data_IF_765018482218
#
_entry.id   IF_765018482218
#
_cell.length_a   1.000
_cell.length_b   1.000
_cell.length_c   1.000
_cell.angle_alpha   90.00
_cell.angle_beta   90.00
_cell.angle_gamma   90.00
#
_symmetry.space_group_name_H-M   'P 1'
#
loop_
_entity.id
_entity.type
_entity.pdbx_description
1 polymer ?
#
# COMPACT_ATOMS: atom_id res chain seq x y z
N UNK A 1 16.28 -1.32 18.14
CA UNK A 1 15.18 -1.79 17.31
C UNK A 1 15.63 -2.95 16.82
N UNK A 2 14.74 -4.01 16.91
CA UNK A 2 14.92 -5.64 16.34
C UNK A 2 14.15 -5.10 14.66
N UNK A 3 14.64 -5.68 13.68
CA UNK A 3 13.97 -5.48 12.49
C UNK A 3 14.16 -7.14 12.39
N UNK A 4 13.02 -7.78 12.16
CA UNK A 4 13.47 -9.15 11.56
C UNK A 4 12.97 -9.14 10.18
N UNK A 5 13.89 -9.98 9.78
CA UNK A 5 13.43 -10.54 7.83
C UNK A 5 12.54 -11.90 8.20
N UNK A 6 11.27 -11.35 7.91
CA UNK A 6 10.31 -13.08 8.01
C UNK A 6 9.75 -13.89 6.92
N UNK A 7 10.14 -13.17 5.74
CA UNK A 7 10.40 -13.85 4.69
C UNK A 7 11.24 -12.92 3.38
N UNK A 8 12.18 -14.23 3.04
CA UNK A 8 13.22 -13.61 2.12
C UNK A 8 12.31 -14.18 0.79
N UNK A 9 11.17 -13.18 0.38
CA UNK A 9 10.40 -12.93 -0.93
C UNK A 9 11.05 -12.97 -2.10
N UNK A 10 12.30 -11.93 -2.44
CA UNK A 10 12.97 -11.34 -2.92
C UNK A 10 11.95 -11.10 -4.43
N UNK A 11 11.16 -9.91 -3.90
CA UNK A 11 9.92 -9.30 -4.17
C UNK A 11 10.70 -8.38 -5.32
N UNK A 12 9.84 -8.46 -6.48
CA UNK A 12 10.31 -7.38 -7.98
C UNK A 12 10.09 -6.08 -7.34
N UNK A 13 8.73 -5.98 -6.84
CA UNK A 13 7.67 -4.72 -5.92
C UNK A 13 6.87 -5.67 -4.84
N UNK A 14 7.54 -5.37 -3.84
CA UNK A 14 6.64 -6.17 -3.03
C UNK A 14 5.71 -5.12 -2.18
N UNK A 15 4.06 -5.06 -2.20
CA UNK A 15 3.71 -4.03 -2.09
C UNK A 15 2.40 -4.81 -0.83
N UNK A 16 1.68 -3.62 -0.87
CA UNK A 16 0.02 -3.57 -0.35
C UNK A 16 -0.02 -5.11 0.70
N UNK A 17 0.67 -5.04 1.51
CA UNK A 17 0.56 -5.58 3.21
C UNK A 17 -0.99 -5.72 3.77
N UNK A 18 -1.66 -6.06 3.98
CA UNK A 18 -2.52 -6.64 4.70
C UNK A 18 -2.55 -7.61 6.01
N UNK A 19 -2.95 -7.47 7.04
CA UNK A 19 -3.37 -8.61 8.16
C UNK A 19 -4.36 -8.78 8.19
N UNK A 20 -4.32 -10.32 7.83
CA UNK A 20 -5.71 -11.20 8.37
C UNK A 20 -5.88 -11.97 9.64
N UNK A 21 -6.59 -10.91 10.78
CA UNK A 21 -6.60 -11.40 12.15
C UNK A 21 -7.57 -12.75 12.42
N UNK A 22 -8.44 -13.13 11.30
CA UNK A 22 -8.90 -14.22 11.62
C UNK A 22 -8.17 -15.45 11.25
N UNK A 23 -7.22 -15.28 10.38
CA UNK A 23 -6.06 -16.04 10.47
C UNK A 23 -5.08 -16.24 10.72
N UNK A 24 -4.62 -14.99 11.40
CA UNK A 24 -3.32 -14.30 11.67
C UNK A 24 -2.07 -14.68 10.53
N UNK A 25 -2.19 -14.18 9.92
CA UNK A 25 -1.33 -14.03 8.39
C UNK A 25 -1.31 -13.08 8.07
N UNK A 26 -0.08 -12.43 7.40
CA UNK A 26 0.14 -11.65 6.06
C UNK A 26 0.30 -11.75 4.77
N UNK A 27 -1.09 -11.05 4.28
CA UNK A 27 -0.73 -11.28 2.86
C UNK A 27 -0.14 -10.12 2.14
N UNK A 28 0.07 -10.38 1.02
CA UNK A 28 0.87 -9.29 0.17
C UNK A 28 0.97 -9.61 -1.30
N UNK A 29 1.21 -8.29 -1.70
CA UNK A 29 1.59 -8.78 -3.81
C UNK A 29 3.13 -8.52 -3.26
N UNK A 30 3.90 -9.19 -4.54
CA UNK A 30 4.93 -8.41 -5.82
C UNK A 30 3.70 -8.28 -7.07
N UNK A 31 3.81 -7.32 -7.39
CA UNK A 31 3.17 -6.12 -8.78
C UNK A 31 3.94 -6.90 -9.66
N UNK A 32 4.99 -6.94 -10.13
CA UNK A 32 5.60 -7.70 -11.32
C UNK A 32 5.17 -8.91 -12.08
N UNK A 33 5.77 -9.16 -10.38
CA UNK A 33 5.25 -10.82 -10.76
C UNK A 33 4.43 -11.29 -10.57
N UNK A 34 3.19 -10.80 -10.40
CA UNK A 34 1.26 -10.53 -10.55
C UNK A 34 1.26 -11.93 -9.26
N UNK A 35 1.53 -11.83 -8.27
CA UNK A 35 1.09 -12.99 -7.57
C UNK A 35 0.86 -12.14 -5.93
N UNK A 36 0.07 -13.00 -5.40
CA UNK A 36 0.20 -12.96 -3.72
C UNK A 36 -0.13 -13.81 -3.09
N UNK A 37 0.83 -13.31 -2.46
CA UNK A 37 1.63 -13.85 -1.08
C UNK A 37 0.44 -14.11 0.17
N UNK A 38 1.29 -14.85 1.11
CA UNK A 38 0.17 -15.05 2.38
C UNK A 38 1.83 -15.95 3.25
N UNK A 39 2.10 -15.43 4.39
CA UNK A 39 2.77 -15.70 5.49
C UNK A 39 2.00 -15.99 7.11
N UNK A 40 2.45 -16.95 7.60
CA UNK A 40 1.70 -17.59 8.62
C UNK A 40 2.24 -17.20 9.58
N UNK A 41 1.75 -16.44 10.84
CA UNK A 41 2.64 -16.02 11.96
C UNK A 41 2.89 -16.97 13.06
N UNK A 42 1.91 -18.46 12.99
CA UNK A 42 2.08 -19.55 13.72
C UNK A 42 3.34 -20.50 13.60
N UNK A 43 3.58 -20.73 12.42
CA UNK A 43 4.25 -21.65 11.78
C UNK A 43 5.48 -21.18 10.71
N UNK A 44 5.34 -19.49 10.37
CA UNK A 44 5.61 -19.18 9.35
C UNK A 44 6.08 -19.77 7.75
N UNK A 45 4.95 -20.55 7.93
CA UNK A 45 4.37 -20.82 6.42
C UNK A 45 4.16 -19.95 5.00
N UNK A 46 4.89 -20.10 3.97
CA UNK A 46 4.82 -19.25 2.73
C UNK A 46 4.30 -19.61 1.89
N UNK A 47 3.30 -18.96 1.40
CA UNK A 47 2.44 -19.75 0.07
C UNK A 47 2.00 -18.34 -0.94
N UNK A 48 2.08 -18.73 -2.36
CA UNK A 48 1.81 -17.84 -3.07
C UNK A 48 0.96 -18.45 -4.58
N UNK A 49 0.33 -17.20 -4.93
CA UNK A 49 -0.71 -17.55 -6.01
C UNK A 49 -0.53 -16.71 -7.29
N UNK A 50 -0.68 -17.62 -8.26
CA UNK A 50 -0.27 -16.68 -9.67
C UNK A 50 -1.48 -16.00 -9.97
N UNK A 51 -1.85 -14.74 -10.55
CA UNK A 51 -1.99 -14.67 -11.13
C UNK A 51 -2.34 -13.73 -12.43
N UNK A 52 -3.09 -13.64 -13.09
CA UNK A 52 -2.89 -13.54 -15.07
C UNK A 52 -2.50 -11.62 -15.15
N UNK A 53 -2.64 -10.91 -14.10
CA UNK A 53 -2.04 -9.48 -14.71
C UNK A 53 -1.33 -8.47 -13.50
N UNK A 54 -0.31 -7.64 -13.86
CA UNK A 54 -0.06 -7.34 -12.39
C UNK A 54 -0.95 -6.54 -11.54
N UNK A 55 -0.66 -7.41 -10.06
CA UNK A 55 -1.42 -7.10 -9.27
C UNK A 55 -1.18 -5.88 -8.00
N UNK A 56 -1.64 -4.98 -7.95
CA UNK A 56 -0.73 -3.78 -7.48
C UNK A 56 -1.38 -3.66 -5.84
N UNK A 57 -2.77 -3.55 -5.26
CA UNK A 57 -3.17 -3.47 -3.93
C UNK A 57 -4.49 -4.49 -3.75
N UNK A 58 -4.69 -4.54 -2.77
CA UNK A 58 -5.74 -5.34 -2.23
C UNK A 58 -6.14 -5.08 -0.65
N UNK A 59 -7.57 -5.39 -0.58
CA UNK A 59 -8.27 -5.34 0.98
C UNK A 59 -9.06 -6.60 1.15
N UNK A 60 -9.45 -7.09 2.53
CA UNK A 60 -10.10 -8.24 2.84
C UNK A 60 -11.70 -8.06 2.37
N UNK A 61 -12.34 -8.63 1.66
CA UNK A 61 -13.74 -8.91 1.47
C UNK A 61 -14.10 -10.12 1.77
N UNK A 62 -15.70 -10.17 1.95
CA UNK A 62 -16.56 -11.23 2.11
C UNK A 62 -16.30 -12.44 1.66
N UNK A 63 -15.50 -12.41 0.34
CA UNK A 63 -15.82 -13.37 -0.76
C UNK A 63 -13.60 -13.77 -1.26
N UNK A 64 -13.06 -13.12 -0.31
CA UNK A 64 -11.57 -13.63 -0.49
C UNK A 64 -11.11 -11.86 -0.02
N UNK A 65 -10.81 -11.32 -1.98
CA UNK A 65 -10.29 -10.27 -1.68
C UNK A 65 -10.58 -9.58 -2.93
N UNK A 66 -10.66 -7.65 -2.53
CA UNK A 66 -10.74 -7.27 -3.47
C UNK A 66 -9.40 -6.49 -3.97
N UNK A 67 -9.08 -6.66 -5.34
CA UNK A 67 -7.98 -6.18 -5.87
C UNK A 67 -8.23 -4.87 -6.58
N UNK A 68 -6.65 -3.85 -6.93
CA UNK A 68 -6.63 -3.21 -8.01
C UNK A 68 -5.77 -3.87 -8.70
N UNK A 69 -5.53 -3.99 -10.07
CA UNK A 69 -5.00 -4.71 -11.17
C UNK A 69 -4.26 -3.89 -12.37
N UNK A 70 -4.34 -4.45 -13.15
CA UNK A 70 -3.60 -3.38 -14.51
C UNK A 70 -4.95 -3.15 -15.30
N UNK A 71 -6.22 -4.00 -15.42
CA UNK A 71 -6.91 -3.11 -16.13
C UNK A 71 -8.52 -2.60 -15.67
N UNK A 72 -8.34 -2.89 -14.44
CA UNK A 72 -9.49 -2.96 -13.63
C UNK A 72 -9.45 -3.01 -11.84
N UNK A 73 -10.61 -2.78 -11.13
CA UNK A 73 -10.70 -3.25 -9.73
C UNK A 73 -11.43 -5.23 -9.76
N UNK A 74 -10.99 -5.97 -9.37
CA UNK A 74 -11.02 -7.59 -9.27
C UNK A 74 -11.79 -7.92 -8.00
N UNK A 75 -12.90 -8.99 -7.98
CA UNK A 75 -12.83 -10.16 -7.25
C UNK A 75 -11.88 -11.16 -7.35
N UNK A 76 -10.96 -11.30 -6.38
CA UNK A 76 -10.03 -12.09 -5.85
C UNK A 76 -10.08 -13.54 -5.30
N UNK A 77 -10.20 -14.69 -5.38
CA UNK A 77 -10.08 -15.96 -4.87
C UNK A 77 -9.10 -16.26 -5.01
N UNK A 78 -8.29 -16.92 -4.31
CA UNK A 78 -6.92 -18.02 -3.81
C UNK A 78 -7.11 -19.18 -3.84
N UNK A 79 -6.91 -20.28 -4.81
CA UNK A 79 -7.19 -21.52 -5.17
C UNK A 79 -6.36 -22.75 -4.61
N UNK A 80 -6.61 -23.91 -4.80
CA UNK A 80 -5.62 -25.14 -3.63
C UNK A 80 -4.57 -25.37 -4.79
N UNK A 81 -4.85 -24.80 -6.10
CA UNK A 81 -3.81 -25.13 -7.26
C UNK A 81 -2.23 -23.90 -7.13
N UNK A 82 -2.47 -22.99 -6.38
CA UNK A 82 -1.66 -21.86 -6.73
C UNK A 82 -2.04 -21.23 -7.38
N UNK A 83 -3.37 -20.83 -8.08
CA UNK A 83 -3.81 -19.55 -8.71
C UNK A 83 -4.75 -19.27 -8.39
N UNK A 84 -4.94 -17.87 -9.08
CA UNK A 84 -5.97 -16.99 -8.91
C UNK A 84 -7.12 -16.19 -9.37
N UNK A 85 -8.01 -16.98 -9.33
CA UNK A 85 -9.39 -16.45 -9.67
C UNK A 85 -9.66 -15.10 -9.81
N UNK A 86 -9.77 -14.43 -10.87
CA UNK A 86 -10.11 -13.13 -10.98
C UNK A 86 -10.94 -12.90 -11.46
N UNK A 87 -12.35 -12.01 -10.90
CA UNK A 87 -13.73 -11.92 -11.18
C UNK A 87 -13.62 -10.32 -11.26
N UNK A 88 -13.74 -9.57 -12.61
CA UNK A 88 -13.37 -8.40 -13.07
C UNK A 88 -15.24 -6.87 -12.54
N UNK A 89 -15.17 -6.26 -11.36
CA UNK A 89 -15.46 -5.81 -10.27
C UNK A 89 -16.03 -4.39 -11.64
N UNK A 90 -14.90 -3.70 -11.85
CA UNK A 90 -15.49 -2.01 -12.78
C UNK A 90 -13.80 -2.20 -13.44
N UNK A 91 -14.14 -2.10 -15.08
CA UNK A 91 -12.72 -1.69 -15.48
C UNK A 91 -12.18 -0.51 -15.27
N UNK A 92 -11.22 0.12 -15.63
CA UNK A 92 -10.55 1.47 -15.58
C UNK A 92 -10.32 1.92 -17.02
N UNK A 93 -10.39 2.95 -17.23
CA UNK A 93 -10.40 4.03 -18.70
C UNK A 93 -8.83 4.50 -18.23
N UNK A 94 -7.77 3.97 -18.43
CA UNK A 94 -6.60 4.45 -18.23
C UNK A 94 -6.06 5.60 -19.48
N UNK A 95 -5.65 7.04 -18.56
CA UNK A 95 -5.24 8.06 -19.47
C UNK A 95 -4.52 7.58 -20.89
N UNK A 96 -3.78 6.89 -20.26
CA UNK A 96 -3.14 6.15 -21.73
C UNK A 96 -2.51 5.06 -21.46
N UNK A 97 -1.81 4.74 -22.70
CA UNK A 97 -1.18 3.09 -22.24
C UNK A 97 -0.36 3.05 -21.42
N UNK A 98 0.04 1.92 -21.14
CA UNK A 98 1.31 1.55 -20.15
C UNK A 98 0.51 2.06 -18.81
N UNK A 99 -0.09 2.30 -18.34
CA UNK A 99 -0.70 2.09 -16.87
C UNK A 99 -1.47 1.18 -16.03
N UNK A 100 -1.42 1.32 -15.11
CA UNK A 100 -1.73 0.31 -14.08
C UNK A 100 -2.32 0.77 -12.47
N UNK A 101 -3.09 0.12 -12.12
CA UNK A 101 -3.09 0.62 -10.27
C UNK A 101 -1.82 0.46 -9.63
N UNK A 102 -2.16 1.07 -8.81
CA UNK A 102 -0.87 1.28 -7.69
C UNK A 102 -1.17 0.86 -6.50
N UNK A 103 -0.78 1.64 -4.98
CA UNK A 103 -1.52 1.18 -3.86
C UNK A 103 -3.03 1.53 -3.92
N UNK A 104 -3.55 0.97 -2.84
CA UNK A 104 -4.96 0.74 -2.50
C UNK A 104 -5.16 0.25 -1.60
N UNK A 105 -6.38 1.01 -1.03
CA UNK A 105 -6.94 -0.11 0.52
C UNK A 105 -8.62 1.07 0.46
N UNK A 106 -9.32 -0.16 1.64
CA UNK A 106 -10.29 0.88 2.07
C UNK A 106 -10.53 1.92 2.83
N UNK A 107 -11.60 2.81 2.88
CA UNK A 107 -11.72 3.97 4.16
C UNK A 107 -12.08 3.06 4.79
N UNK A 108 -12.70 4.13 5.71
CA UNK A 108 -13.21 3.52 7.38
C UNK A 108 -14.66 2.88 7.31
N UNK A 109 -15.46 3.31 6.32
CA UNK A 109 -16.68 3.03 5.65
C UNK A 109 -16.56 1.55 5.16
N UNK A 110 -15.25 0.98 4.59
CA UNK A 110 -14.57 -0.33 3.38
C UNK A 110 -15.44 -0.11 2.08
N UNK A 111 -15.36 1.30 1.74
CA UNK A 111 -15.21 1.46 0.35
C UNK A 111 -13.81 1.78 -0.33
N UNK A 112 -13.51 0.70 -1.56
CA UNK A 112 -11.89 0.39 -1.57
C UNK A 112 -12.01 2.04 -2.45
N UNK A 113 -10.39 2.12 -2.04
CA UNK A 113 -9.83 3.12 -3.44
C UNK A 113 -8.42 2.43 -3.66
N UNK A 114 -8.41 2.90 -4.86
CA UNK A 114 -6.66 2.56 -5.79
C UNK A 114 -6.33 3.53 -6.39
N UNK A 115 -5.09 3.59 -6.42
CA UNK A 115 -4.60 5.10 -7.54
C UNK A 115 -3.92 4.59 -8.77
N UNK A 116 -4.17 5.27 -9.75
CA UNK A 116 -3.31 4.80 -11.29
C UNK A 116 -1.89 5.13 -11.35
N UNK A 117 -1.40 4.82 -11.97
CA UNK A 117 0.07 5.35 -12.34
C UNK A 117 0.87 4.87 -14.09
N UNK A 118 1.65 5.59 -14.60
CA UNK A 118 2.21 5.11 -15.64
C UNK A 118 3.29 4.26 -15.24
N UNK A 119 3.67 2.88 -15.95
CA UNK A 119 4.86 2.63 -15.89
C UNK A 119 5.74 3.06 -16.00
N UNK A 120 6.04 3.88 -17.43
CA UNK A 120 7.44 4.80 -17.26
C UNK A 120 7.76 5.96 -16.47
N UNK A 121 7.96 5.83 -15.18
CA UNK A 121 8.25 6.84 -14.11
C UNK A 121 9.27 7.94 -15.06
N UNK A 122 9.77 7.40 -15.67
CA UNK A 122 11.31 8.91 -16.39
C UNK A 122 10.57 9.92 -17.13
N UNK A 123 9.23 9.49 -17.76
CA UNK A 123 8.16 10.74 -18.42
C UNK A 123 7.51 11.55 -17.49
N UNK A 124 7.60 11.24 -16.44
CA UNK A 124 6.88 12.44 -14.93
C UNK A 124 5.84 12.67 -15.53
N UNK A 125 4.85 11.93 -16.23
CA UNK A 125 3.36 12.34 -16.80
C UNK A 125 2.53 12.41 -15.83
N UNK A 126 2.02 13.37 -15.50
CA UNK A 126 0.70 13.81 -14.52
C UNK A 126 -1.21 13.66 -15.44
N UNK A 127 -0.62 12.15 -15.36
CA UNK A 127 -1.94 11.28 -15.48
C UNK A 127 -2.23 10.14 -14.93
N UNK A 128 -1.31 9.57 -13.98
CA UNK A 128 -1.87 9.40 -12.31
C UNK A 128 -3.51 10.21 -11.80
N UNK A 129 -4.17 9.25 -10.95
CA UNK A 129 -5.27 9.09 -10.77
C UNK A 129 -5.46 8.50 -9.70
N UNK A 130 -6.83 8.66 -8.58
CA UNK A 130 -6.89 8.23 -7.67
C UNK A 130 -8.56 7.84 -7.67
N UNK A 131 -8.69 6.80 -7.37
CA UNK A 131 -10.39 6.00 -7.81
C UNK A 131 -10.95 6.05 -6.54
N UNK A 132 -12.39 5.90 -6.22
CA UNK A 132 -13.23 5.30 -5.13
C UNK A 132 -13.64 4.49 -6.05
N UNK A 133 -13.93 2.98 -5.75
CA UNK A 133 -15.00 2.09 -6.30
C UNK A 133 -16.16 2.06 -5.51
N UNK A 134 -17.44 1.64 -6.05
CA UNK A 134 -18.87 2.78 -5.06
C UNK A 134 -19.36 1.65 -4.78
N UNK A 135 -19.11 0.15 -4.85
CA UNK A 135 -19.84 -1.12 -5.08
C UNK A 135 -20.84 -1.23 -6.12
N UNK A 136 -21.02 -1.04 -6.93
CA UNK A 136 -22.28 -0.96 -7.83
C UNK A 136 -21.02 -1.15 -9.14
N UNK A 137 -19.74 -1.38 -8.95
CA UNK A 137 -19.49 -1.65 -10.56
C UNK A 137 -18.73 -0.21 -11.11
N UNK A 138 -18.52 0.83 -10.45
CA UNK A 138 -18.18 2.24 -10.96
C UNK A 138 -16.94 2.71 -10.42
N UNK A 139 -15.93 2.67 -10.86
CA UNK A 139 -15.02 3.96 -10.41
C UNK A 139 -15.30 5.13 -10.58
N UNK A 140 -15.55 6.16 -9.41
CA UNK A 140 -15.54 7.69 -9.19
C UNK A 140 -13.80 8.08 -9.31
N UNK A 141 -14.15 8.98 -9.85
CA UNK A 141 -12.63 9.92 -9.66
C UNK A 141 -12.59 10.82 -9.13
N UNK A 142 -11.24 10.69 -7.98
CA UNK A 142 -11.56 11.58 -6.17
C UNK A 142 -10.24 12.66 -6.76
N UNK A 143 -9.22 12.28 -7.02
CA UNK A 143 -7.76 13.56 -7.21
C UNK A 143 -7.14 13.20 -8.71
N UNK A 144 -6.81 13.78 -9.33
CA UNK A 144 -6.11 13.65 -10.52
C UNK A 144 -4.66 14.36 -10.62
N UNK A 145 -4.33 14.61 -11.96
CA UNK A 145 -3.10 15.18 -11.91
C UNK A 145 -1.77 15.01 -11.52
N UNK A 146 -1.60 13.76 -10.81
CA UNK A 146 -0.74 13.10 -10.31
C UNK A 146 0.26 12.44 -11.07
N UNK A 147 1.48 12.15 -10.39
CA UNK A 147 2.48 11.33 -11.33
C UNK A 147 2.42 9.97 -10.16
N UNK A 148 2.70 9.71 -8.98
CA UNK A 148 2.49 7.85 -8.76
C UNK A 148 2.06 8.31 -7.08
N UNK A 149 0.45 8.57 -7.09
CA UNK A 149 -0.44 8.14 -6.29
C UNK A 149 -0.01 7.32 -5.16
N UNK A 150 0.32 7.25 -3.90
CA UNK A 150 1.00 6.38 -2.99
C UNK A 150 0.08 6.88 -1.36
N UNK A 151 0.63 6.18 -0.97
CA UNK A 151 1.03 6.33 1.20
C UNK A 151 -0.49 6.85 1.18
N UNK A 152 -1.85 6.31 0.57
CA UNK A 152 -2.95 6.58 0.87
C UNK A 152 -3.66 5.84 2.69
N UNK A 153 -3.66 6.93 3.58
CA UNK A 153 -4.79 5.80 4.56
C UNK A 153 -5.44 6.86 5.40
N UNK A 154 -5.89 6.91 6.45
CA UNK A 154 -7.48 7.45 6.80
C UNK A 154 -7.35 7.48 8.42
N UNK A 155 -7.44 8.64 8.73
CA UNK A 155 -7.52 8.80 10.40
C UNK A 155 -8.11 7.77 10.87
N UNK A 156 -8.07 7.74 12.62
CA UNK A 156 -8.63 6.47 13.26
C UNK A 156 -10.26 6.91 13.43
N UNK A 157 -10.75 8.16 13.24
CA UNK A 157 -12.36 8.53 13.37
C UNK A 157 -12.58 8.44 11.42
N UNK A 158 -11.60 7.67 11.00
CA UNK A 158 -12.18 8.28 8.99
C UNK A 158 -12.15 9.79 8.97
N UNK A 159 -12.16 10.89 9.44
CA UNK A 159 -12.30 12.30 8.74
C UNK A 159 -11.24 12.65 8.49
N UNK A 160 -10.03 12.59 8.28
CA UNK A 160 -9.05 12.94 7.39
C UNK A 160 -8.46 11.34 6.63
N UNK A 161 -8.56 11.83 5.29
CA UNK A 161 -7.48 11.22 4.20
C UNK A 161 -5.73 11.77 4.12
N UNK A 162 -4.96 11.16 4.12
CA UNK A 162 -4.13 11.61 3.36
C UNK A 162 -3.24 10.68 2.43
N UNK A 163 -2.83 11.59 1.09
CA UNK A 163 -2.57 10.81 0.04
C UNK A 163 -1.23 11.46 -0.60
N UNK A 164 -0.34 10.79 -0.97
CA UNK A 164 1.45 11.02 -1.33
C UNK A 164 1.17 11.01 -3.03
N UNK A 165 2.27 11.78 -3.59
CA UNK A 165 2.76 11.73 -4.65
C UNK A 165 4.56 11.11 -4.89
N UNK A 166 4.32 9.82 -5.01
CA UNK A 166 5.64 9.13 -4.80
C UNK A 166 6.99 9.86 -5.69
N UNK A 167 6.63 10.46 -6.85
CA UNK A 167 7.44 10.19 -7.79
C UNK A 167 8.71 12.08 -7.28
N UNK A 168 10.07 11.48 -7.77
CA UNK A 168 11.16 12.08 -7.03
C UNK A 168 10.87 13.83 -7.40
N UNK A 169 10.46 14.09 -8.27
CA UNK A 169 10.05 15.75 -8.41
C UNK A 169 8.96 16.11 -8.07
N UNK A 170 8.28 15.60 -7.22
CA UNK A 170 6.97 15.93 -6.10
C UNK A 170 7.07 15.80 -4.87
N UNK A 171 7.34 14.30 -3.92
CA UNK A 171 7.35 13.99 -3.34
C UNK A 171 7.02 14.80 -1.41
N UNK A 172 5.43 14.72 -2.07
CA UNK A 172 4.42 15.79 -0.79
C UNK A 172 3.27 14.65 -0.76
N UNK A 173 2.92 14.89 0.96
CA UNK A 173 1.72 14.34 1.69
C UNK A 173 1.08 15.59 1.54
N UNK A 174 -0.16 15.23 0.89
CA UNK A 174 -1.72 15.85 1.44
C UNK A 174 -2.40 15.34 2.30
N UNK A 175 -2.60 16.67 3.70
CA UNK A 175 -4.12 15.60 3.84
C UNK A 175 -5.03 16.65 3.42
N UNK A 176 -6.48 15.62 3.60
CA UNK A 176 -7.66 16.84 3.26
C UNK A 176 -8.84 16.02 4.30
N UNK A 177 -9.78 16.58 4.65
CA UNK A 177 -10.94 16.83 5.37
C UNK A 177 -11.69 15.65 4.46
N UNK A 178 -12.21 14.65 5.62
CA UNK A 178 -13.17 13.49 4.80
C UNK A 178 -14.81 13.42 5.14
N UNK A 179 -15.30 13.25 4.39
CA UNK A 179 -16.61 13.26 4.88
C UNK A 179 -16.79 11.99 4.79
N UNK A 180 -17.38 11.48 5.35
CA UNK A 180 -17.35 9.59 5.86
C UNK A 180 -18.69 9.40 5.67
N UNK A 181 -19.80 10.16 5.09
CA UNK A 181 -21.05 9.72 4.67
C UNK A 181 -21.00 9.24 3.37
N UNK A 182 -20.07 10.97 2.67
CA UNK A 182 -20.56 10.59 0.96
C UNK A 182 -19.08 10.22 0.42
N UNK A 183 -18.45 9.90 1.24
CA UNK A 183 -17.09 9.28 1.09
C UNK A 183 -15.87 10.62 -0.12
N UNK A 184 -15.94 11.61 0.35
CA UNK A 184 -15.67 12.69 -0.66
C UNK A 184 -14.66 13.45 0.02
N UNK A 185 -13.38 13.17 0.15
CA UNK A 185 -12.35 14.45 0.46
C UNK A 185 -12.48 16.16 -0.13
N UNK A 186 -12.34 17.02 0.92
CA UNK A 186 -12.13 18.13 0.55
C UNK A 186 -11.01 19.17 1.27
N UNK A 187 -10.59 20.09 1.02
CA UNK A 187 -10.10 20.99 2.29
C UNK A 187 -8.24 20.61 1.69
N UNK A 188 -8.04 19.73 0.59
CA UNK A 188 -6.37 19.61 0.02
C UNK A 188 -5.29 20.54 0.63
N UNK A 189 -5.02 19.91 1.58
CA UNK A 189 -3.42 20.99 2.30
C UNK A 189 -2.40 20.05 2.36
N UNK A 190 -1.00 20.87 1.98
CA UNK A 190 0.26 20.39 2.58
C UNK A 190 0.28 19.82 3.61
N UNK A 191 0.78 18.32 3.94
CA UNK A 191 0.83 18.07 5.43
C UNK A 191 2.32 17.61 5.13
N UNK A 192 2.77 17.08 4.73
CA UNK A 192 4.27 17.05 4.79
C UNK A 192 5.05 16.88 3.53
N UNK A 193 6.14 17.86 3.22
CA UNK A 193 7.25 17.63 2.19
C UNK A 193 8.02 17.02 2.51
N UNK A 194 8.37 15.80 1.96
CA UNK A 194 9.39 14.44 2.27
C UNK A 194 10.41 15.10 1.38
N UNK A 195 10.52 15.99 1.00
CA UNK A 195 12.08 16.38 0.85
C UNK A 195 12.99 16.76 1.57
N UNK A 196 12.35 17.62 3.30
CA UNK A 196 13.23 17.65 4.47
C UNK A 196 13.42 16.56 5.14
N UNK A 197 13.30 15.31 4.51
CA UNK A 197 13.66 13.54 5.43
C UNK A 197 14.06 12.78 4.36
N UNK A 198 14.17 11.86 4.87
CA UNK A 198 15.71 10.93 3.96
C UNK A 198 14.21 10.04 3.15
N UNK A 199 14.73 10.09 2.09
CA UNK A 199 13.67 8.68 1.06
C UNK A 199 12.07 9.53 0.23
N UNK A 200 11.97 9.17 -0.47
CA UNK A 200 10.78 9.35 -1.42
C UNK A 200 9.49 8.70 -0.44
N UNK A 201 8.62 9.38 -0.55
CA UNK A 201 7.33 8.81 -0.25
C UNK A 201 6.95 7.42 -0.56
N UNK A 202 6.60 6.44 -0.40
CA UNK A 202 5.84 5.45 -0.50
C UNK A 202 4.47 4.75 -0.37
N UNK A 203 4.13 3.79 0.23
CA UNK A 203 3.62 3.42 0.82
C UNK A 203 3.25 3.64 2.46
N UNK A 204 1.64 3.86 3.03
CA UNK A 204 1.43 3.97 4.48
C UNK A 204 0.58 2.99 5.42
N UNK A 205 0.62 3.72 6.73
CA UNK A 205 -0.35 2.92 7.64
C UNK A 205 -0.57 4.40 8.72
N UNK A 206 -1.46 3.62 9.57
CA UNK A 206 -2.02 4.92 10.70
C UNK A 206 -2.08 4.17 11.71
N UNK A 207 -1.66 4.61 13.07
CA UNK A 207 -1.39 4.15 14.18
C UNK A 207 -2.79 4.49 14.80
N UNK A 208 -3.01 3.77 15.97
CA UNK A 208 -4.31 4.11 17.36
C UNK A 208 -4.33 5.53 17.52
N UNK A 209 -3.43 6.47 17.49
CA UNK A 209 -3.16 7.87 18.11
C UNK A 209 -3.14 8.25 17.04
N UNK A 210 -3.28 8.14 15.79
CA UNK A 210 -3.44 8.81 14.38
C UNK A 210 -2.21 9.43 14.00
N UNK A 211 -1.11 8.90 14.03
CA UNK A 211 -0.11 9.42 13.46
C UNK A 211 -0.03 8.25 12.32
N UNK A 212 0.80 9.09 11.57
CA UNK A 212 0.83 8.60 9.90
C UNK A 212 2.01 8.33 9.21
N UNK A 213 2.51 6.85 9.44
CA UNK A 213 3.30 5.75 9.08
C UNK A 213 3.83 5.89 7.53
N UNK A 214 5.14 6.26 7.48
CA UNK A 214 5.05 6.32 5.86
C UNK A 214 6.46 5.69 5.36
N UNK A 215 6.57 4.67 4.11
CA UNK A 215 7.69 3.91 3.42
C UNK A 215 8.85 5.39 3.44
N UNK A 216 9.90 5.76 3.69
CA UNK A 216 11.16 6.55 3.25
C UNK A 216 11.77 5.52 1.85
N UNK A 217 11.16 5.54 0.77
CA UNK A 217 11.99 4.73 -0.29
C UNK A 217 12.92 5.25 -0.64
N UNK A 218 14.35 4.42 -0.90
CA UNK A 218 15.91 4.85 -1.56
C UNK A 218 16.58 5.09 0.26
N UNK A 219 15.84 5.23 0.86
CA UNK A 219 16.16 5.66 2.39
C UNK A 219 16.00 4.48 3.52
N UNK A 220 15.50 3.29 3.53
CA UNK A 220 15.89 2.48 4.13
C UNK A 220 15.35 2.86 5.64
N UNK A 221 14.06 3.70 5.31
CA UNK A 221 13.63 4.23 6.80
C UNK A 221 12.02 4.55 7.02
N UNK A 222 11.50 4.45 7.71
CA UNK A 222 9.80 4.47 7.89
C UNK A 222 9.78 5.48 9.01
N UNK A 223 9.10 6.98 8.79
CA UNK A 223 8.69 7.85 9.01
C UNK A 223 7.59 7.90 9.92
N UNK A 224 7.40 8.45 11.13
CA UNK A 224 5.65 8.56 11.87
C UNK A 224 5.58 10.06 12.16
N UNK A 225 4.75 10.31 11.32
CA UNK A 225 4.13 11.90 11.48
C UNK A 225 3.16 11.81 12.52
N UNK A 226 2.98 13.19 13.39
CA UNK A 226 2.13 13.67 14.08
C UNK A 226 1.24 14.21 13.42
N UNK A 227 -0.76 13.75 13.99
CA UNK A 227 -1.83 14.41 13.15
C UNK A 227 -1.47 15.55 12.81
N UNK A 228 -0.52 16.58 13.17
CA UNK A 228 0.16 17.57 12.88
C UNK A 228 1.16 17.96 11.55
N UNK A 229 2.08 17.28 11.12
CA UNK A 229 2.69 16.93 10.03
C UNK A 229 4.02 16.90 11.18
N UNK A 230 4.09 16.83 12.28
CA UNK A 230 5.69 17.41 12.76
C UNK A 230 6.37 15.54 12.83
N UNK A 231 7.02 14.82 12.36
CA UNK A 231 8.25 13.67 12.48
C UNK A 231 8.19 13.57 14.01
N UNK A 232 8.08 12.61 14.45
CA UNK A 232 8.55 12.07 15.72
C UNK A 232 9.01 11.22 15.86
N UNK A 233 9.19 10.12 14.77
CA UNK A 233 10.31 9.17 14.88
C UNK A 233 10.67 8.34 13.76
N UNK A 234 12.16 8.39 13.62
CA UNK A 234 11.55 7.47 11.71
C UNK A 234 12.85 5.39 12.69
N UNK A 235 12.31 4.92 11.90
CA UNK A 235 13.08 3.34 12.29
C UNK A 235 13.61 3.15 10.61
N UNK A 236 14.05 2.26 11.13
CA UNK A 236 15.64 1.62 10.12
C UNK A 236 15.28 -0.03 9.86
N UNK A 237 15.47 0.18 8.11
CA UNK A 237 15.16 -1.46 7.52
C UNK A 237 16.13 -1.32 6.63
N UNK A 238 16.94 -2.86 6.91
CA UNK A 238 18.06 -3.17 6.31
C UNK A 238 18.06 -3.53 5.04
N UNK A 239 17.36 -2.21 4.30
CA UNK A 239 16.97 -2.35 2.39
C UNK A 239 16.80 -0.87 2.10
N UNK A 240 17.45 -0.53 1.31
CA UNK A 240 16.95 1.16 0.83
C UNK A 240 15.79 1.16 0.10
N UNK A 241 14.66 0.38 -0.40
CA UNK A 241 13.14 0.39 -1.26
C UNK A 241 12.36 -0.41 0.25
N UNK A 242 11.98 0.34 1.40
CA UNK A 242 10.97 0.19 1.92
C UNK A 242 9.59 0.00 1.14
N UNK A 243 8.71 -0.75 0.78
CA UNK A 243 7.65 -0.16 -0.19
C UNK A 243 6.33 0.41 0.75
N UNK A 244 6.07 -0.36 1.36
CA UNK A 244 4.30 -0.33 2.46
C UNK A 244 4.57 -0.89 3.60
N UNK A 245 4.12 -0.06 4.49
CA UNK A 245 4.13 -1.12 5.72
C UNK A 245 2.51 -0.85 6.21
N UNK A 246 2.12 -1.93 7.01
CA UNK A 246 0.82 -2.17 7.65
C UNK A 246 1.20 -2.88 9.37
N UNK A 247 0.21 -2.75 9.69
CA UNK A 247 0.11 -3.17 11.55
C UNK A 247 -0.53 -4.53 11.05
N UNK A 248 0.21 -5.20 12.32
CA UNK A 248 -0.41 -6.42 12.44
C UNK A 248 -0.17 -7.34 13.54
N UNK A 249 -0.22 -9.18 13.66
CA UNK A 249 -0.23 -9.25 15.13
C UNK A 249 -1.10 -9.70 16.01
N UNK A 250 -1.10 -10.47 16.60
CA UNK A 250 -2.49 -10.60 17.36
C UNK A 250 -2.92 -9.30 18.55
N UNK A 251 -2.16 -7.95 18.34
CA UNK A 251 -2.33 -7.27 19.36
C UNK A 251 -2.38 -5.90 18.38
N UNK A 252 -2.28 -6.30 17.32
CA UNK A 252 -2.11 -4.89 16.21
C UNK A 252 -0.41 -4.44 16.88
N UNK A 253 0.30 -5.15 16.94
CA UNK A 253 1.60 -3.70 17.56
C UNK A 253 3.00 -4.22 17.52
N UNK A 254 2.97 -5.17 16.09
CA UNK A 254 3.19 -5.89 14.81
C UNK A 254 3.92 -4.81 13.76
N UNK A 255 4.33 -4.21 13.34
CA UNK A 255 4.67 -2.95 11.65
C UNK A 255 5.60 -4.19 10.70
N UNK A 256 4.88 -4.58 10.13
CA UNK A 256 5.19 -5.26 8.50
C UNK A 256 5.08 -4.15 7.82
N UNK A 257 6.51 -4.68 6.91
CA UNK A 257 7.02 -3.95 5.69
C UNK A 257 7.86 -4.45 4.82
N UNK A 258 6.94 -4.72 3.29
CA UNK A 258 7.52 -4.77 2.39
C UNK A 258 8.56 -4.23 1.62
N UNK A 259 9.26 -4.65 0.69
CA UNK A 259 10.41 -4.22 -0.04
C UNK A 259 10.95 -4.40 -1.52
N UNK A 260 11.12 -3.74 -2.02
CA UNK A 260 11.23 -3.39 -3.52
C UNK A 260 12.88 -4.33 -3.91
N UNK A 261 12.86 -5.25 -4.64
CA UNK A 261 13.87 -5.63 -5.37
C UNK A 261 14.46 -5.32 -6.59
N UNK A 262 14.89 -3.80 -6.84
CA UNK A 262 15.34 -3.30 -8.47
C UNK A 262 15.97 -4.49 -8.96
N UNK A 263 15.94 -4.86 -10.60
CA UNK A 263 16.70 -4.98 -11.46
C UNK A 263 17.60 -4.16 -11.96
N UNK A 264 18.73 -5.03 -12.75
CA UNK A 264 19.30 -4.41 -13.68
C UNK A 264 20.35 -3.47 -12.52
N UNK A 265 20.24 -3.64 -11.74
CA UNK A 265 21.65 -2.77 -10.54
C UNK A 265 22.42 -4.05 -9.86
N UNK A 266 23.58 -3.73 -9.11
CA UNK A 266 24.17 -4.60 -8.16
C UNK A 266 23.58 -4.55 -6.85
N UNK A 267 23.25 -5.34 -6.52
CA UNK A 267 22.85 -6.09 -4.79
C UNK A 267 23.63 -6.54 -4.21
N UNK A 268 24.62 -6.96 -4.65
CA UNK A 268 25.67 -7.36 -3.24
C UNK A 268 25.46 -6.32 -1.56
N UNK A 269 25.57 -4.94 -1.69
CA UNK A 269 25.28 -4.36 -0.43
C UNK A 269 23.70 -4.62 -0.05
N UNK A 270 22.93 -4.86 -0.74
CA UNK A 270 21.46 -5.16 -0.43
C UNK A 270 21.21 -6.63 -0.33
N UNK A 271 21.47 -7.68 0.05
CA UNK A 271 20.83 -9.24 -0.15
C UNK A 271 19.70 -9.11 0.49
N UNK A 272 19.33 -8.69 1.25
CA UNK A 272 17.75 -8.87 1.63
C UNK A 272 16.43 -7.67 0.60
N UNK A 273 16.90 -7.40 -0.17
CA UNK A 273 16.16 -6.66 -0.93
C UNK A 273 15.05 -7.18 -1.95
N UNK A 274 13.67 -6.86 -1.45
CA UNK A 274 12.58 -7.38 -1.68
C UNK A 274 12.22 -8.70 -0.48
N UNK A 275 12.61 -8.50 0.19
CA UNK A 275 12.31 -9.29 1.69
C UNK A 275 11.30 -8.35 2.35
N UNK A 276 10.11 -8.96 3.26
CA UNK A 276 9.21 -8.52 4.34
C UNK A 276 9.72 -9.10 5.29
N UNK A 277 9.47 -7.72 6.28
CA UNK A 277 10.30 -7.38 7.64
C UNK A 277 9.22 -7.42 8.59
N UNK A 278 9.64 -7.70 10.09
CA UNK A 278 8.76 -6.53 11.17
C UNK A 278 9.53 -6.69 11.91
N UNK A 279 8.93 -5.45 12.59
CA UNK A 279 9.22 -4.52 13.46
C UNK A 279 8.15 -3.93 14.52
N UNK A 280 8.99 -3.56 16.05
CA UNK A 280 8.47 -3.27 16.79
C UNK A 280 8.34 -1.70 16.64
N UNK A 281 6.98 -1.34 16.68
CA UNK A 281 7.05 0.55 16.40
C UNK A 281 6.88 0.57 17.54
N UNK A 282 6.54 0.62 18.92
CA UNK A 282 6.27 1.07 20.13
C UNK A 282 4.73 1.27 20.12
N UNK A 283 3.88 1.21 19.45
CA UNK A 283 2.18 1.50 19.64
C UNK A 283 1.77 0.44 18.64
N UNK A 284 0.22 0.53 18.52
CA UNK A 284 -0.54 0.06 18.14
C UNK A 284 -1.30 0.55 17.15
N UNK A 285 -0.95 -0.82 15.72
CA UNK A 285 -2.21 -0.25 14.80
C UNK A 285 -3.94 -0.08 14.95
N UNK A 286 -4.12 -0.65 13.82
CA UNK A 286 -5.54 -0.18 13.39
C UNK A 286 -5.82 -1.29 12.50
N UNK A 287 -7.41 -2.28 12.70
CA UNK A 287 -7.79 -3.43 12.12
C UNK A 287 -7.98 -2.89 10.48
N UNK A 288 -7.01 -2.88 9.40
CA UNK A 288 -7.66 -2.55 8.56
C UNK A 288 -9.45 -2.96 7.57
N UNK A 289 -10.23 -1.82 7.41
CA UNK A 289 -11.57 -2.25 6.97
C UNK A 289 -11.82 -3.36 6.09
N UNK A 290 -12.21 -4.16 6.09
CA UNK A 290 -12.64 -5.19 4.95
C UNK A 290 -13.54 -4.34 3.86
N UNK A 291 -13.34 -4.70 2.49
CA UNK A 291 -14.68 -4.42 1.53
C UNK A 291 -16.00 -4.59 1.87
N UNK A 292 -17.10 -3.74 1.91
CA UNK A 292 -18.18 -3.98 2.18
C UNK A 292 -18.86 -3.84 0.57
N UNK A 293 -18.60 -4.09 -0.44
CA UNK A 293 -19.41 -3.59 -1.67
C UNK A 293 -19.51 -1.98 -1.94
#
# INVERSE_FOLDING_TARGET
MNCELIVDARNGTGESPVWHPGEQALYWVDIPARQLHRWQAADGKHQCWQGDEMLACIARSGQGWVAGMESGIFQLQAKADGSLDSRLLSNVQHAQAGMRFNDGRCDRQGRFWAGTMLLDMQQGAHVGALYRHDGEGHLHLQQDGMIVPNGLAFSPDGKRMYLSDSHPNVQKVWAFDYDTDSGTPHGKHLFVDMRNYPGRPDGAAIDQDGCYWICGNDAGQIHRFTPEGRLDRSLSVPVKKPAMCAFGGASLDILYVTSIRPTGIDLSDQPLAGGVFALDPGTKGLEEPAYRG
#
